data_IF_740369835083
#
_entry.id   IF_740369835083
#
_cell.length_a   1.000
_cell.length_b   1.000
_cell.length_c   1.000
_cell.angle_alpha   90.00
_cell.angle_beta   90.00
_cell.angle_gamma   90.00
#
_symmetry.space_group_name_H-M   'P 1'
#
loop_
_entity.id
_entity.type
_entity.pdbx_description
1 polymer ?
#
# COMPACT_ATOMS: atom_id res chain seq x y z
N UNK A 1 8.62 5.58 19.38
CA UNK A 1 8.54 5.02 21.12
C UNK A 1 9.34 3.64 21.13
N UNK A 2 9.72 3.28 22.42
CA UNK A 2 10.44 2.07 22.80
C UNK A 2 9.55 0.97 22.58
N UNK A 3 9.17 -0.39 22.11
CA UNK A 3 8.50 -1.42 22.20
C UNK A 3 8.17 -1.79 23.63
N UNK A 4 9.83 -1.99 23.87
CA UNK A 4 9.75 -2.51 24.93
C UNK A 4 9.24 -1.95 26.43
N UNK A 5 9.11 -0.53 26.37
CA UNK A 5 8.60 -0.01 27.76
C UNK A 5 7.25 -0.09 27.36
N UNK A 6 6.57 0.05 26.02
CA UNK A 6 5.27 -0.07 25.83
C UNK A 6 4.19 -1.53 26.29
N UNK A 7 5.52 -2.59 26.40
CA UNK A 7 5.13 -4.25 26.48
C UNK A 7 5.20 -3.59 28.33
N UNK A 8 6.02 -3.14 29.22
CA UNK A 8 6.07 -3.04 30.69
C UNK A 8 4.70 -2.58 30.67
N UNK A 9 4.18 -1.76 30.43
CA UNK A 9 3.02 -1.09 30.80
C UNK A 9 1.58 -2.03 30.67
N UNK A 10 2.06 -3.37 31.06
CA UNK A 10 1.24 -4.13 31.15
C UNK A 10 -0.59 -4.46 31.72
N UNK A 11 -0.46 -3.11 32.55
CA UNK A 11 -1.50 -2.63 33.74
C UNK A 11 -2.81 -1.24 33.04
N UNK A 12 -1.48 -1.21 32.32
CA UNK A 12 -2.49 0.10 31.08
C UNK A 12 -3.32 -0.47 30.31
N UNK A 13 -5.01 -0.75 30.43
CA UNK A 13 -5.90 -1.09 29.54
C UNK A 13 -5.70 -0.77 28.03
N UNK A 14 -5.66 -1.41 27.07
CA UNK A 14 -5.53 -1.13 25.38
C UNK A 14 -7.27 -1.55 24.94
N UNK A 15 -8.22 -1.91 25.40
CA UNK A 15 -9.49 -2.21 25.27
C UNK A 15 -9.80 -0.88 25.31
N UNK A 16 -11.18 -0.22 24.34
CA UNK A 16 -11.40 0.41 23.93
C UNK A 16 -12.97 0.44 24.18
N UNK A 17 -13.41 -0.95 23.01
CA UNK A 17 -15.06 -0.81 22.61
C UNK A 17 -15.13 -2.44 22.59
N UNK A 18 -16.32 -3.22 23.32
CA UNK A 18 -16.56 -4.77 22.99
C UNK A 18 -17.49 -4.52 22.13
N UNK A 19 -17.61 -5.35 20.81
CA UNK A 19 -18.77 -5.04 20.15
C UNK A 19 -19.09 -6.83 19.30
N UNK A 20 -20.05 -7.08 18.74
CA UNK A 20 -20.98 -8.22 18.95
C UNK A 20 -21.21 -9.13 19.98
N UNK A 21 -21.76 -8.62 21.24
CA UNK A 21 -22.05 -9.49 22.47
C UNK A 21 -21.19 -10.07 22.93
N UNK A 22 -20.11 -8.93 22.86
CA UNK A 22 -18.24 -9.55 23.37
C UNK A 22 -17.72 -10.18 22.74
N UNK A 23 -18.01 -10.53 21.34
CA UNK A 23 -17.31 -11.42 21.09
C UNK A 23 -15.60 -10.81 20.11
N UNK A 24 -16.17 -9.69 19.88
CA UNK A 24 -14.68 -8.72 19.41
C UNK A 24 -14.70 -7.58 19.78
N UNK A 25 -13.59 -7.11 19.69
CA UNK A 25 -12.76 -5.82 20.84
C UNK A 25 -11.95 -5.21 20.17
N UNK A 26 -12.28 -3.56 20.14
CA UNK A 26 -11.60 -2.52 19.61
C UNK A 26 -9.97 -2.52 20.08
N UNK A 27 -8.99 -2.70 20.01
CA UNK A 27 -7.51 -2.32 20.47
C UNK A 27 -7.18 -1.15 20.12
N UNK A 28 -6.48 -0.19 20.98
CA UNK A 28 -5.77 0.70 20.82
C UNK A 28 -4.00 0.38 20.78
N UNK A 29 -3.88 0.16 19.93
CA UNK A 29 -2.48 -0.72 19.67
C UNK A 29 -1.49 0.08 18.81
N UNK A 30 0.44 0.33 19.24
CA UNK A 30 0.88 0.85 17.92
C UNK A 30 0.80 0.00 16.71
N UNK A 31 0.94 0.68 15.68
CA UNK A 31 0.69 0.26 14.00
C UNK A 31 1.55 0.30 14.02
N UNK A 32 2.40 1.09 13.85
CA UNK A 32 3.94 2.00 13.24
C UNK A 32 4.79 0.76 12.17
N UNK A 33 4.27 -0.59 12.55
CA UNK A 33 4.88 -1.64 11.65
C UNK A 33 4.46 -1.54 10.05
N UNK A 34 3.18 -1.21 10.14
CA UNK A 34 2.35 -1.67 8.87
C UNK A 34 3.34 -0.03 7.88
N UNK A 35 4.02 0.76 8.80
CA UNK A 35 5.32 1.74 7.60
C UNK A 35 5.58 1.08 7.08
N UNK A 36 6.56 -0.25 7.19
CA UNK A 36 7.12 -0.93 5.59
C UNK A 36 6.45 -1.38 4.52
N UNK A 37 5.05 -1.95 4.86
CA UNK A 37 4.64 -2.15 3.58
C UNK A 37 4.24 -0.64 2.88
N UNK A 38 3.90 0.24 3.52
CA UNK A 38 3.46 1.91 3.10
C UNK A 38 5.03 2.11 2.06
N UNK A 39 6.44 1.77 2.66
CA UNK A 39 7.49 2.24 1.87
C UNK A 39 7.49 1.35 0.77
N UNK A 40 7.54 0.35 1.02
CA UNK A 40 7.48 -0.84 0.13
C UNK A 40 7.24 0.02 -1.43
N UNK A 41 5.65 0.25 -0.94
CA UNK A 41 5.14 0.81 -1.90
C UNK A 41 5.24 1.86 -2.78
N UNK A 42 5.51 3.19 -1.69
CA UNK A 42 6.03 4.54 -2.41
C UNK A 42 7.48 4.63 -2.98
N UNK A 43 7.17 5.39 -4.02
CA UNK A 43 8.17 4.86 -5.08
C UNK A 43 9.03 6.71 -5.64
N UNK A 44 9.95 6.37 -6.35
CA UNK A 44 10.57 7.91 -6.73
C UNK A 44 9.79 8.93 -7.68
N UNK A 45 9.58 8.49 -8.28
CA UNK A 45 8.48 8.40 -10.25
C UNK A 45 8.08 7.56 -10.45
N UNK A 46 6.87 7.89 -11.85
CA UNK A 46 6.51 7.06 -12.24
C UNK A 46 6.94 7.69 -14.04
N UNK A 47 7.26 6.51 -14.54
CA UNK A 47 7.14 6.93 -16.17
C UNK A 47 6.29 6.36 -17.14
N UNK A 48 5.99 6.85 -18.19
CA UNK A 48 5.70 6.23 -19.38
C UNK A 48 6.23 5.47 -20.73
N UNK A 49 5.75 3.63 -20.35
CA UNK A 49 6.36 3.31 -21.49
C UNK A 49 5.33 2.28 -21.75
N UNK A 50 6.00 1.14 -22.84
CA UNK A 50 5.21 0.47 -23.65
C UNK A 50 6.02 -1.55 -23.38
N UNK A 51 5.36 -2.23 -23.64
CA UNK A 51 6.44 -3.30 -24.34
C UNK A 51 6.33 -3.86 -26.09
N UNK A 52 8.17 -3.53 -26.50
CA UNK A 52 7.76 -3.56 -27.81
C UNK A 52 7.81 -5.60 -28.39
N UNK A 53 6.92 -6.38 -28.06
CA UNK A 53 6.75 -7.30 -28.11
C UNK A 53 5.63 -7.70 -29.34
N UNK A 54 5.52 -8.27 -30.03
CA UNK A 54 4.68 -9.32 -31.08
C UNK A 54 3.46 -9.55 -30.38
N UNK A 55 2.62 -8.72 -29.49
CA UNK A 55 1.53 -9.50 -29.04
C UNK A 55 0.33 -8.79 -28.97
N UNK A 56 0.06 -7.90 -30.32
CA UNK A 56 -1.30 -6.56 -30.53
C UNK A 56 -1.49 -6.43 -29.24
N UNK A 57 -1.09 -6.23 -28.24
CA UNK A 57 -1.76 -5.35 -27.18
C UNK A 57 -1.52 -3.92 -26.65
N UNK A 58 -0.23 -3.67 -27.38
CA UNK A 58 0.29 -1.98 -27.37
C UNK A 58 -0.21 -1.37 -26.11
N UNK A 59 -0.31 -2.02 -24.91
CA UNK A 59 -0.80 -1.48 -23.97
C UNK A 59 0.66 -0.14 -23.30
N UNK A 60 -0.02 0.39 -23.33
CA UNK A 60 0.92 1.86 -22.12
C UNK A 60 0.40 1.58 -20.65
N UNK A 61 2.00 1.51 -19.78
CA UNK A 61 2.91 1.49 -18.43
C UNK A 61 2.78 2.16 -17.89
N UNK A 62 2.96 2.37 -16.65
CA UNK A 62 3.50 3.18 -15.91
C UNK A 62 4.07 2.46 -14.99
N UNK A 63 5.87 2.62 -15.32
CA UNK A 63 7.01 1.97 -15.01
C UNK A 63 7.35 2.96 -13.72
N UNK A 64 7.67 2.00 -12.76
CA UNK A 64 7.70 2.54 -11.02
C UNK A 64 9.44 2.44 -10.95
N UNK A 65 9.92 3.75 -10.71
CA UNK A 65 11.66 4.03 -10.28
C UNK A 65 10.97 4.23 -9.08
N UNK A 66 11.77 3.36 -8.05
CA UNK A 66 12.45 3.73 -6.74
C UNK A 66 13.74 3.45 -6.46
N UNK A 67 14.39 4.27 -5.26
CA UNK A 67 16.02 4.25 -5.26
C UNK A 67 16.51 4.14 -6.45
N UNK A 68 16.55 4.81 -7.59
CA UNK A 68 16.88 5.22 -8.86
C UNK A 68 16.65 3.46 -9.59
N UNK A 69 16.20 2.65 -9.34
CA UNK A 69 16.22 1.60 -10.16
C UNK A 69 14.67 0.94 -10.78
N UNK A 70 14.37 0.00 -11.57
CA UNK A 70 13.08 0.27 -11.75
C UNK A 70 12.97 -1.16 -10.97
N UNK A 71 11.37 -1.02 -9.99
CA UNK A 71 11.32 -2.23 -9.60
C UNK A 71 9.51 -2.61 -9.54
N UNK A 72 8.53 -2.52 -10.70
CA UNK A 72 7.73 -3.32 -11.11
C UNK A 72 6.83 -1.67 -12.46
N UNK A 73 5.47 -2.78 -12.72
CA UNK A 73 5.05 -1.79 -13.79
C UNK A 73 3.70 -1.72 -13.03
N UNK A 74 2.71 -0.99 -13.49
CA UNK A 74 1.55 -0.96 -13.46
C UNK A 74 0.54 -0.49 -14.72
N UNK A 75 -0.72 -1.15 -15.04
CA UNK A 75 -1.20 -0.62 -16.51
C UNK A 75 -1.44 0.99 -16.23
N UNK A 76 -1.40 2.06 -17.04
CA UNK A 76 -2.47 3.58 -17.25
C UNK A 76 -3.39 3.19 -17.61
N UNK A 77 -4.40 3.97 -17.17
CA UNK A 77 -5.64 3.86 -17.32
C UNK A 77 -6.25 5.34 -17.80
N UNK A 78 -5.21 5.73 -19.09
CA UNK A 78 -5.92 7.63 -18.89
C UNK A 78 -5.42 7.25 -20.66
N UNK A 79 -5.84 6.32 -21.37
CA UNK A 79 -6.03 6.39 -22.60
C UNK A 79 -7.37 7.38 -23.03
N UNK A 80 -7.34 8.27 -24.30
CA UNK A 80 -8.78 8.67 -24.85
C UNK A 80 -10.05 8.01 -24.45
N UNK A 81 -11.12 8.46 -23.94
CA UNK A 81 -12.00 7.57 -23.69
C UNK A 81 -12.85 7.50 -24.74
N UNK A 82 -13.77 5.95 -24.95
CA UNK A 82 -14.38 5.83 -25.91
C UNK A 82 -15.94 6.65 -25.23
N UNK A 83 -16.96 7.08 -26.43
CA UNK A 83 -18.62 7.41 -26.55
C UNK A 83 -18.78 6.87 -25.13
N UNK A 84 -19.55 7.78 -24.88
CA UNK A 84 -20.20 7.50 -23.55
C UNK A 84 -21.39 6.23 -23.72
N UNK A 85 -21.55 5.29 -23.23
CA UNK A 85 -22.90 4.70 -23.63
C UNK A 85 -24.30 5.11 -23.04
#
# INVERSE_FOLDING_TARGET
MSQLLDRLNFFQNKELERFSNNHGQVTRENRDWEDTYRNRWRHDKIVRSTHGVNCTGSCSWKIYVKSGIVTWETQQTDYPRTRAG
#
